data_IF_402249054291
#
_entry.id   IF_402249054291
#
_cell.length_a   1.000
_cell.length_b   1.000
_cell.length_c   1.000
_cell.angle_alpha   90.00
_cell.angle_beta   90.00
_cell.angle_gamma   90.00
#
_symmetry.space_group_name_H-M   'P 1'
#
loop_
_entity.id
_entity.type
_entity.pdbx_description
1 polymer ?
#
# COMPACT_ATOMS: atom_id res chain seq x y z
N UNK A 1 5.99 -40.03 -52.83
CA UNK A 1 4.46 -40.70 -52.88
C UNK A 1 4.58 -42.07 -51.38
N UNK A 2 4.17 -41.40 -50.40
CA UNK A 2 3.29 -41.84 -49.08
C UNK A 2 4.57 -42.71 -48.25
N UNK A 3 4.14 -42.91 -47.02
CA UNK A 3 3.47 -43.09 -46.24
C UNK A 3 3.45 -42.66 -45.16
N UNK A 4 1.74 -42.60 -44.05
CA UNK A 4 1.38 -41.74 -43.05
C UNK A 4 1.43 -42.83 -41.98
N UNK A 5 1.23 -42.54 -40.78
CA UNK A 5 0.30 -43.10 -39.58
C UNK A 5 0.98 -43.76 -39.01
N UNK A 6 0.87 -43.94 -37.11
CA UNK A 6 0.50 -43.21 -36.57
C UNK A 6 1.63 -43.61 -34.76
N UNK A 7 1.04 -42.63 -34.31
CA UNK A 7 1.15 -43.00 -32.56
C UNK A 7 0.64 -41.60 -31.95
N UNK A 8 -0.55 -41.50 -31.64
CA UNK A 8 -1.24 -41.04 -30.86
C UNK A 8 -2.00 -41.45 -29.90
N UNK A 9 -1.62 -41.63 -28.44
CA UNK A 9 -2.70 -42.15 -26.82
C UNK A 9 -2.08 -43.27 -26.24
N UNK A 10 -0.90 -42.49 -25.39
CA UNK A 10 -0.91 -42.98 -24.31
C UNK A 10 0.03 -41.99 -23.64
N UNK A 11 0.36 -40.87 -23.44
CA UNK A 11 1.56 -39.95 -22.86
C UNK A 11 0.54 -38.83 -21.94
N UNK A 12 -0.80 -39.25 -21.58
CA UNK A 12 -1.44 -37.84 -21.08
C UNK A 12 -2.47 -38.43 -19.81
N UNK A 13 -1.83 -39.52 -19.14
CA UNK A 13 -2.73 -39.94 -17.95
C UNK A 13 -1.87 -40.06 -17.21
N UNK A 14 -0.21 -39.70 -16.75
CA UNK A 14 0.39 -40.09 -15.84
C UNK A 14 0.87 -38.51 -15.59
N UNK A 15 1.15 -37.52 -16.17
CA UNK A 15 1.44 -36.07 -15.83
C UNK A 15 0.18 -35.58 -15.16
N UNK A 16 -0.63 -35.66 -14.79
CA UNK A 16 -1.75 -34.54 -14.05
C UNK A 16 -1.74 -35.23 -12.72
N UNK A 17 -1.31 -36.66 -12.61
CA UNK A 17 -1.49 -37.35 -10.98
C UNK A 17 -0.04 -36.72 -9.76
N UNK A 18 0.84 -36.57 -11.01
CA UNK A 18 2.26 -35.98 -10.04
C UNK A 18 2.26 -34.47 -9.99
N UNK A 19 1.44 -33.83 -10.93
CA UNK A 19 1.23 -32.38 -10.39
C UNK A 19 0.27 -32.20 -9.64
N UNK A 20 -0.69 -32.70 -9.64
CA UNK A 20 -1.37 -32.66 -8.09
C UNK A 20 -1.17 -33.25 -6.94
N UNK A 21 -0.18 -34.05 -6.52
CA UNK A 21 0.34 -34.50 -6.11
C UNK A 21 1.66 -33.59 -5.41
N UNK A 22 2.20 -33.17 -6.40
CA UNK A 22 3.60 -31.89 -6.19
C UNK A 22 2.62 -30.43 -5.40
N UNK A 23 1.43 -30.11 -5.94
CA UNK A 23 0.43 -29.55 -5.43
C UNK A 23 0.12 -29.04 -4.03
N UNK A 24 -0.91 -30.76 -4.16
CA UNK A 24 -0.82 -31.06 -2.59
C UNK A 24 -0.02 -31.00 -1.74
N UNK A 25 1.32 -31.30 -2.44
CA UNK A 25 2.82 -31.51 -1.55
C UNK A 25 3.32 -30.40 -1.05
N UNK A 26 3.00 -29.28 -1.87
CA UNK A 26 2.64 -27.78 -1.92
C UNK A 26 2.29 -26.88 -0.75
N UNK A 27 0.99 -27.43 -1.54
CA UNK A 27 -0.09 -26.87 -0.15
C UNK A 27 -0.51 -27.63 1.23
N UNK A 28 0.24 -28.74 1.36
CA UNK A 28 0.76 -29.08 2.74
C UNK A 28 1.62 -28.73 3.25
N UNK A 29 2.67 -28.43 2.58
CA UNK A 29 4.20 -27.89 3.50
C UNK A 29 4.34 -26.62 3.59
N UNK A 30 3.28 -25.89 2.77
CA UNK A 30 2.77 -24.56 2.58
C UNK A 30 2.34 -23.89 4.15
N UNK A 31 1.47 -25.05 4.21
CA UNK A 31 -0.01 -24.76 5.26
C UNK A 31 1.06 -25.02 6.53
N UNK A 32 2.11 -26.06 6.45
CA UNK A 32 3.04 -26.66 7.96
C UNK A 32 3.47 -25.75 8.28
N UNK A 33 4.40 -24.44 7.20
CA UNK A 33 5.35 -23.90 7.13
C UNK A 33 4.76 -22.28 7.57
N UNK A 34 3.56 -22.24 7.44
CA UNK A 34 2.76 -21.36 8.09
C UNK A 34 1.37 -21.50 8.76
N UNK A 35 1.23 -22.04 9.34
CA UNK A 35 -0.25 -22.65 10.17
C UNK A 35 -1.20 -21.34 10.50
N UNK A 36 -0.41 -20.32 10.37
CA UNK A 36 -1.24 -18.80 10.66
C UNK A 36 -1.99 -18.47 9.21
N UNK A 37 -1.02 -18.26 8.51
CA UNK A 37 -1.27 -17.43 7.05
C UNK A 37 -2.67 -18.28 6.24
N UNK A 38 -3.31 -17.36 6.10
CA UNK A 38 -5.00 -18.49 5.36
C UNK A 38 -4.79 -17.83 3.74
N UNK A 39 -4.12 -17.91 3.01
CA UNK A 39 -4.18 -17.40 1.71
C UNK A 39 -5.36 -17.25 1.30
N UNK A 40 -6.71 -18.18 1.07
CA UNK A 40 -7.65 -18.35 0.82
C UNK A 40 -8.83 -17.13 0.93
N UNK A 41 -8.74 -16.90 2.49
CA UNK A 41 -9.22 -16.06 3.33
C UNK A 41 -8.75 -14.94 2.72
N UNK A 42 -7.64 -14.50 2.74
CA UNK A 42 -7.16 -13.11 2.45
C UNK A 42 -7.81 -13.04 0.81
N UNK A 43 -7.61 -13.77 -0.60
CA UNK A 43 -7.80 -14.06 -1.43
C UNK A 43 -9.23 -13.84 -1.75
N UNK A 44 -10.10 -14.53 -0.70
CA UNK A 44 -11.87 -14.22 -1.03
C UNK A 44 -12.00 -12.40 -0.65
N UNK A 45 -11.07 -12.01 0.30
CA UNK A 45 -11.48 -10.68 0.65
C UNK A 45 -11.10 -9.53 -0.39
N UNK A 46 -10.25 -10.01 -0.55
CA UNK A 46 -9.34 -9.52 -2.31
C UNK A 46 -10.20 -9.53 -3.71
N UNK A 47 -11.14 -10.70 -3.95
CA UNK A 47 -11.86 -11.09 -4.96
C UNK A 47 -13.48 -10.56 -5.07
N UNK A 48 -13.84 -10.16 -4.08
CA UNK A 48 -14.89 -9.61 -3.97
C UNK A 48 -15.68 -8.57 -4.57
N UNK A 49 -14.81 -7.78 -5.35
CA UNK A 49 -15.85 -6.55 -5.97
C UNK A 49 -15.25 -5.76 -7.25
N UNK A 50 -14.47 -6.45 -8.04
CA UNK A 50 -14.13 -6.96 -9.12
C UNK A 50 -15.59 -7.66 -10.33
N UNK A 51 -16.56 -6.80 -10.76
CA UNK A 51 -17.41 -7.36 -11.56
C UNK A 51 -18.35 -8.54 -11.50
N UNK A 52 -19.76 -8.25 -10.31
CA UNK A 52 -20.70 -8.35 -10.81
C UNK A 52 -21.52 -7.90 -10.14
N UNK A 53 -22.80 -7.22 -10.71
CA UNK A 53 -24.16 -6.68 -9.83
C UNK A 53 -24.45 -7.44 -8.84
N UNK A 54 -25.27 -6.15 -8.05
CA UNK A 54 -26.30 -6.51 -6.92
C UNK A 54 -25.99 -7.67 -6.04
N UNK A 55 -25.27 -7.40 -5.08
CA UNK A 55 -25.63 -7.52 -3.68
C UNK A 55 -25.17 -6.45 -2.88
N UNK A 56 -25.75 -5.70 -2.38
CA UNK A 56 -25.76 -5.36 -1.15
C UNK A 56 -24.99 -6.25 -0.17
N UNK A 57 -24.08 -6.26 0.49
CA UNK A 57 -23.65 -6.54 1.67
C UNK A 57 -24.20 -5.64 2.92
N UNK A 58 -25.72 -6.13 2.91
CA UNK A 58 -26.09 -5.58 4.28
C UNK A 58 -25.97 -6.66 4.93
N UNK A 59 -24.34 -6.54 5.80
CA UNK A 59 -24.03 -7.28 7.12
C UNK A 59 -24.77 -5.90 7.85
N UNK A 60 -26.40 -6.89 8.75
CA UNK A 60 -26.84 -6.13 9.13
C UNK A 60 -26.12 -5.95 10.77
N UNK A 61 -25.18 -5.80 11.36
CA UNK A 61 -24.36 -5.68 11.66
C UNK A 61 -23.55 -3.86 11.63
N UNK A 62 -23.61 -3.35 10.22
CA UNK A 62 -23.21 -1.91 10.04
C UNK A 62 -24.41 -0.99 10.70
N UNK A 63 -24.44 -1.01 11.40
CA UNK A 63 -25.68 -0.37 12.48
C UNK A 63 -24.73 1.48 12.23
N UNK A 64 -25.04 2.16 11.15
CA UNK A 64 -24.91 3.73 10.65
C UNK A 64 -25.91 4.06 11.37
N UNK A 65 -25.59 5.26 12.30
CA UNK A 65 -26.70 5.74 12.70
C UNK A 65 -27.22 6.80 11.77
N UNK A 66 -28.79 6.75 11.83
CA UNK A 66 -29.30 7.72 9.98
C UNK A 66 -28.98 9.06 10.04
N UNK A 67 -28.70 9.47 10.97
CA UNK A 67 -28.14 10.85 10.61
C UNK A 67 -26.65 10.66 10.20
N UNK A 68 -25.33 9.72 10.63
CA UNK A 68 -24.15 9.75 9.99
C UNK A 68 -24.42 9.39 9.06
N UNK A 69 -25.30 8.44 8.35
CA UNK A 69 -25.55 8.44 6.82
C UNK A 69 -26.02 9.76 6.24
N UNK A 70 -26.67 10.43 6.60
CA UNK A 70 -27.14 11.65 5.71
C UNK A 70 -26.21 12.74 5.62
N UNK A 71 -25.70 12.65 6.79
CA UNK A 71 -24.31 13.81 6.59
C UNK A 71 -23.28 13.47 5.80
N UNK A 72 -23.01 12.33 5.69
CA UNK A 72 -21.81 11.84 5.11
C UNK A 72 -22.35 12.02 3.57
N UNK A 73 -23.60 11.84 3.03
CA UNK A 73 -23.75 11.52 1.70
C UNK A 73 -24.06 13.18 1.00
N UNK A 74 -24.40 14.01 2.07
CA UNK A 74 -25.38 15.39 1.57
C UNK A 74 -24.08 16.29 1.25
N UNK A 75 -23.08 16.78 2.12
CA UNK A 75 -21.63 17.55 1.53
C UNK A 75 -21.16 17.32 0.56
N UNK A 76 -21.06 16.21 -0.16
CA UNK A 76 -20.26 15.96 -1.56
C UNK A 76 -20.55 15.47 -2.64
N UNK A 77 -21.86 15.23 -3.05
CA UNK A 77 -22.44 15.05 -4.35
C UNK A 77 -21.71 15.91 -5.04
N UNK A 78 -20.92 15.06 -6.27
CA UNK A 78 -20.46 15.49 -7.15
C UNK A 78 -21.11 15.74 -8.21
N UNK A 79 -22.22 17.07 -8.13
CA UNK A 79 -23.21 16.59 -9.23
C UNK A 79 -23.22 17.13 -10.63
N UNK A 80 -22.21 17.26 -11.23
CA UNK A 80 -21.70 17.08 -12.85
C UNK A 80 -21.66 15.73 -13.33
N UNK A 81 -20.90 14.57 -12.96
CA UNK A 81 -20.53 13.24 -13.29
C UNK A 81 -21.41 12.45 -12.24
N UNK A 82 -22.26 11.32 -12.36
CA UNK A 82 -22.02 10.31 -11.84
C UNK A 82 -21.03 9.41 -11.79
N UNK A 83 -20.47 9.56 -10.48
CA UNK A 83 -19.54 8.54 -9.89
C UNK A 83 -20.11 6.59 -9.86
N UNK A 84 -21.33 6.46 -9.66
CA UNK A 84 -22.00 5.31 -9.78
C UNK A 84 -21.83 4.66 -11.70
N UNK A 85 -22.16 5.53 -12.29
CA UNK A 85 -21.94 5.07 -13.75
C UNK A 85 -20.33 4.81 -14.46
N UNK A 86 -19.44 5.85 -13.50
CA UNK A 86 -18.10 5.78 -13.71
C UNK A 86 -17.23 4.37 -13.42
N UNK A 87 -17.71 4.38 -12.38
CA UNK A 87 -17.21 2.91 -11.35
C UNK A 87 -17.91 1.88 -12.40
N UNK A 88 -18.75 2.12 -12.72
CA UNK A 88 -19.43 0.72 -13.61
C UNK A 88 -18.92 0.93 -15.28
N UNK A 89 -17.88 1.71 -15.55
CA UNK A 89 -17.81 1.74 -16.99
C UNK A 89 -18.02 2.32 -18.07
N UNK A 90 -19.32 2.86 -17.68
CA UNK A 90 -20.10 3.54 -18.51
C UNK A 90 -19.34 4.34 -19.86
N UNK A 91 -19.15 4.07 -20.80
CA UNK A 91 -18.34 4.84 -21.65
C UNK A 91 -18.84 6.34 -21.99
N UNK A 92 -20.36 6.87 -21.93
CA UNK A 92 -20.59 8.24 -22.20
C UNK A 92 -19.97 9.11 -20.94
N UNK A 93 -20.12 7.91 -19.43
CA UNK A 93 -19.99 8.85 -18.47
C UNK A 93 -18.64 9.36 -17.83
N UNK A 94 -17.99 8.25 -18.54
CA UNK A 94 -16.23 8.37 -18.82
C UNK A 94 -15.89 9.53 -19.68
N UNK A 95 -16.18 9.66 -21.02
CA UNK A 95 -16.02 10.49 -21.75
C UNK A 95 -16.65 11.91 -21.23
N UNK A 96 -17.89 11.86 -20.43
CA UNK A 96 -18.08 13.47 -20.24
C UNK A 96 -17.31 13.69 -18.92
N UNK A 97 -16.88 12.86 -18.39
CA UNK A 97 -15.50 13.21 -17.35
C UNK A 97 -14.27 13.35 -17.78
N UNK A 98 -14.32 12.93 -18.49
CA UNK A 98 -12.48 13.34 -19.30
C UNK A 98 -12.41 15.08 -20.21
N UNK A 99 -14.09 14.96 -20.74
CA UNK A 99 -14.44 16.58 -21.22
C UNK A 99 -14.31 17.48 -20.46
N UNK A 100 -15.19 17.34 -19.21
CA UNK A 100 -15.09 18.26 -18.05
C UNK A 100 -13.45 18.47 -17.76
N UNK A 101 -12.78 17.25 -17.29
CA UNK A 101 -11.25 17.57 -16.84
C UNK A 101 -10.69 18.51 -17.50
N UNK A 102 -11.07 18.53 -19.19
CA UNK A 102 -10.25 18.95 -20.14
C UNK A 102 -11.14 20.80 -19.91
N UNK A 103 -12.18 20.71 -19.80
CA UNK A 103 -12.93 22.11 -20.19
C UNK A 103 -12.09 22.89 -19.61
N UNK A 104 -12.01 22.13 -17.95
CA UNK A 104 -11.61 23.27 -16.25
C UNK A 104 -10.43 23.32 -16.08
N UNK A 105 -8.98 22.53 -17.35
CA UNK A 105 -8.07 22.83 -17.17
C UNK A 105 -7.64 22.28 -16.01
N UNK A 106 -6.79 21.93 -15.86
CA UNK A 106 -5.68 21.69 -14.63
C UNK A 106 -6.08 22.61 -13.37
N UNK A 107 -7.58 22.77 -12.94
CA UNK A 107 -7.14 23.78 -11.42
C UNK A 107 -5.67 23.97 -11.06
N UNK A 108 -5.06 24.96 -11.16
CA UNK A 108 -3.95 25.41 -10.77
C UNK A 108 -3.55 24.33 -9.12
N UNK A 109 -2.74 24.10 -8.57
CA UNK A 109 -2.80 23.91 -7.65
C UNK A 109 -3.36 25.03 -6.98
N UNK A 110 -4.30 24.37 -6.09
CA UNK A 110 -4.77 25.37 -5.02
C UNK A 110 -3.96 25.16 -3.91
N UNK A 111 -2.76 26.22 -3.95
CA UNK A 111 -1.49 25.50 -2.88
C UNK A 111 -1.57 26.23 -1.60
N UNK A 112 -2.67 26.98 -1.49
CA UNK A 112 -3.33 27.42 -0.31
C UNK A 112 -4.91 27.55 0.15
N UNK A 113 -5.12 25.95 0.72
CA UNK A 113 -5.92 26.24 1.34
C UNK A 113 -6.57 27.25 2.34
N UNK A 114 -6.80 28.43 2.59
CA UNK A 114 -7.03 29.23 3.06
C UNK A 114 -7.44 28.71 4.92
N UNK A 115 -6.88 27.60 5.24
CA UNK A 115 -7.55 27.23 6.78
C UNK A 115 -8.10 28.07 7.44
N UNK A 116 -7.65 29.57 7.18
CA UNK A 116 -8.53 30.45 8.46
C UNK A 116 -9.64 30.51 8.05
N UNK A 117 -10.56 29.78 7.04
CA UNK A 117 -11.78 29.56 6.69
C UNK A 117 -12.15 28.58 7.96
N UNK A 118 -11.57 27.91 8.69
CA UNK A 118 -11.77 27.05 9.66
C UNK A 118 -11.84 27.76 11.61
N UNK A 119 -12.71 28.16 11.67
CA UNK A 119 -12.97 28.82 12.92
C UNK A 119 -12.01 27.83 14.05
N UNK A 120 -12.72 26.71 14.13
CA UNK A 120 -12.28 25.35 14.59
C UNK A 120 -11.52 24.33 14.50
N UNK A 121 -11.22 23.42 15.08
CA UNK A 121 -10.63 22.19 14.70
C UNK A 121 -12.04 20.94 15.06
N UNK A 122 -13.08 21.81 15.29
CA UNK A 122 -14.29 20.72 15.66
C UNK A 122 -15.05 21.19 14.43
N UNK A 123 -14.98 22.60 13.89
CA UNK A 123 -15.72 23.28 12.99
C UNK A 123 -14.89 22.07 11.42
N UNK A 124 -13.53 22.17 11.44
CA UNK A 124 -12.72 21.34 10.68
C UNK A 124 -13.83 20.32 10.39
N UNK A 125 -13.24 19.54 11.14
CA UNK A 125 -13.36 18.24 11.19
C UNK A 125 -14.81 17.58 10.78
N UNK A 126 -15.73 18.21 10.85
CA UNK A 126 -17.03 18.10 10.86
C UNK A 126 -17.22 18.65 9.11
N UNK A 127 -17.13 19.64 8.94
CA UNK A 127 -17.09 19.98 7.06
C UNK A 127 -16.47 19.63 6.18
N UNK A 128 -14.63 18.72 6.88
CA UNK A 128 -14.44 18.14 6.26
C UNK A 128 -14.78 16.59 5.82
N UNK A 129 -15.43 16.14 6.59
CA UNK A 129 -16.46 14.75 6.81
C UNK A 129 -15.11 13.60 7.17
N UNK A 130 -14.80 14.03 8.62
CA UNK A 130 -13.52 13.14 8.82
C UNK A 130 -14.74 12.09 9.63
N UNK A 131 -14.63 10.95 10.02
CA UNK A 131 -14.78 10.26 10.68
C UNK A 131 -14.51 9.51 12.02
N UNK A 132 -14.52 10.23 13.10
CA UNK A 132 -14.47 10.12 14.35
C UNK A 132 -14.51 9.12 15.48
N UNK A 133 -15.37 8.51 15.02
CA UNK A 133 -15.78 7.09 15.86
C UNK A 133 -15.78 6.22 15.52
N UNK A 134 -14.60 4.55 15.83
CA UNK A 134 -14.63 3.97 15.37
C UNK A 134 -15.99 3.07 14.86
N UNK A 135 -16.28 2.72 13.22
CA UNK A 135 -17.50 2.11 12.86
C UNK A 135 -17.86 0.62 13.41
N UNK A 136 -16.57 -0.07 13.76
CA UNK A 136 -17.05 -1.60 14.15
C UNK A 136 -16.27 -1.58 15.35
N UNK A 137 -16.87 -2.96 16.73
CA UNK A 137 -15.79 -3.20 17.40
C UNK A 137 -14.54 -3.95 16.91
N UNK A 138 -14.68 -4.82 15.82
CA UNK A 138 -13.22 -5.29 14.72
C UNK A 138 -12.14 -3.91 14.38
N UNK A 139 -12.62 -2.90 13.77
CA UNK A 139 -11.86 -2.05 13.75
C UNK A 139 -11.24 -1.38 14.89
N UNK A 140 -12.25 -1.19 16.04
CA UNK A 140 -11.67 -1.10 17.14
C UNK A 140 -10.17 -1.51 17.49
N UNK A 141 -10.55 -2.77 17.58
CA UNK A 141 -9.50 -4.11 18.68
C UNK A 141 -8.55 -4.26 17.32
N UNK A 142 -8.32 -3.45 16.39
CA UNK A 142 -7.10 -3.81 15.15
C UNK A 142 -6.88 -2.25 14.31
N UNK A 143 -5.67 -1.94 15.25
CA UNK A 143 -5.79 -0.41 14.94
C UNK A 143 -4.24 -0.78 13.66
N UNK A 144 -4.80 0.39 13.00
CA UNK A 144 -3.28 0.00 11.88
C UNK A 144 -2.60 1.54 12.27
N UNK A 145 -1.48 1.78 11.83
CA UNK A 145 0.08 2.31 11.86
C UNK A 145 0.37 3.06 10.23
N UNK A 146 0.13 4.56 10.05
CA UNK A 146 0.54 4.85 8.78
C UNK A 146 1.98 6.19 8.98
N UNK A 147 2.43 5.95 7.89
CA UNK A 147 3.19 6.95 7.55
C UNK A 147 2.93 7.50 6.15
N UNK A 148 2.81 8.91 6.32
CA UNK A 148 2.72 9.55 4.57
C UNK A 148 3.77 10.46 4.82
N UNK A 149 4.51 10.45 3.75
CA UNK A 149 5.60 11.31 3.09
C UNK A 149 5.20 12.63 2.27
N UNK A 150 5.38 13.31 2.57
CA UNK A 150 4.67 14.35 1.28
C UNK A 150 5.87 15.71 1.22
N UNK A 151 5.74 16.70 0.37
CA UNK A 151 6.66 17.55 0.20
C UNK A 151 5.94 18.94 -0.97
N UNK A 152 4.82 18.88 -1.28
CA UNK A 152 3.65 19.61 -1.59
C UNK A 152 2.08 19.76 -1.89
N UNK A 153 1.83 19.03 -1.96
CA UNK A 153 0.23 19.19 -1.98
C UNK A 153 -0.57 18.78 -0.90
N UNK A 154 -0.69 19.96 0.01
CA UNK A 154 -1.31 19.45 1.24
C UNK A 154 -3.14 19.23 0.53
N UNK A 155 -3.72 19.59 -0.39
CA UNK A 155 -4.80 19.14 -0.50
C UNK A 155 -5.12 17.99 -0.77
N UNK A 156 -4.47 17.02 -1.64
CA UNK A 156 -3.96 15.87 -1.79
C UNK A 156 -3.68 15.21 -0.63
N UNK A 157 -2.60 15.35 0.37
CA UNK A 157 -2.24 15.11 1.35
C UNK A 157 -3.51 14.73 2.51
N UNK A 158 -4.62 15.97 2.62
CA UNK A 158 -5.55 15.99 3.56
C UNK A 158 -6.82 14.69 2.90
N UNK A 159 -6.68 14.73 1.93
CA UNK A 159 -8.14 14.03 1.33
C UNK A 159 -7.28 12.61 1.53
N UNK A 160 -6.31 11.99 0.93
CA UNK A 160 -5.84 10.60 1.27
C UNK A 160 -6.17 10.50 2.65
N UNK A 161 -5.45 11.47 3.96
CA UNK A 161 -5.83 11.78 5.33
C UNK A 161 -7.10 10.79 5.78
N UNK A 162 -7.84 12.30 5.33
CA UNK A 162 -9.46 12.01 5.74
C UNK A 162 -9.71 10.24 5.24
N UNK A 163 -9.41 9.75 4.32
CA UNK A 163 -9.91 8.99 3.63
C UNK A 163 -9.61 7.59 4.36
N UNK A 164 -8.64 7.62 4.64
CA UNK A 164 -7.70 6.43 5.71
C UNK A 164 -7.93 6.42 7.22
N UNK A 165 -8.21 8.40 7.69
CA UNK A 165 -8.10 7.92 9.12
C UNK A 165 -9.23 7.44 9.90
N UNK A 166 -9.06 7.19 11.08
CA UNK A 166 -9.57 6.27 11.97
C UNK A 166 -9.57 7.04 13.52
N UNK A 167 -10.24 7.12 14.12
CA UNK A 167 -9.95 7.59 15.45
C UNK A 167 -8.66 6.61 16.04
N UNK A 168 -9.13 5.12 16.58
CA UNK A 168 -8.54 4.07 16.61
C UNK A 168 -6.64 4.24 16.08
N UNK A 169 -6.33 4.29 14.98
CA UNK A 169 -5.34 4.08 13.88
C UNK A 169 -4.17 4.96 14.37
N UNK A 170 -3.07 5.48 14.20
CA UNK A 170 -2.39 6.51 13.94
C UNK A 170 -1.36 6.94 12.96
N UNK A 171 -1.08 8.22 12.89
CA UNK A 171 -0.64 8.41 11.56
C UNK A 171 0.79 9.45 12.41
N UNK A 172 1.72 9.17 11.16
CA UNK A 172 2.96 9.95 11.09
C UNK A 172 2.99 10.64 9.93
N UNK A 173 2.84 12.25 9.97
CA UNK A 173 3.05 12.97 8.65
C UNK A 173 4.30 13.15 8.75
N UNK A 174 5.23 13.06 7.38
CA UNK A 174 6.38 13.47 7.01
C UNK A 174 6.97 14.43 6.10
N UNK A 175 7.02 16.01 6.51
CA UNK A 175 6.93 17.01 5.76
C UNK A 175 8.33 17.33 5.19
N UNK A 176 8.67 17.21 3.73
CA UNK A 176 10.44 17.18 3.77
C UNK A 176 10.89 18.44 3.88
N UNK A 177 11.88 18.84 4.48
CA UNK A 177 12.46 19.92 4.34
C UNK A 177 12.58 21.21 3.15
N UNK A 178 12.77 20.87 2.04
CA UNK A 178 12.45 21.29 0.69
C UNK A 178 11.04 21.77 0.33
N UNK A 179 9.92 21.56 1.49
CA UNK A 179 8.54 22.05 1.30
C UNK A 179 8.16 23.67 1.77
N UNK A 180 7.72 23.93 0.92
CA UNK A 180 7.36 25.45 1.52
C UNK A 180 7.25 25.62 2.34
N UNK A 181 7.35 27.22 3.34
CA UNK A 181 7.05 27.24 4.63
C UNK A 181 5.45 27.23 4.95
N UNK A 182 4.73 27.11 4.02
CA UNK A 182 3.55 27.54 4.61
C UNK A 182 2.54 26.22 4.14
N UNK A 183 3.19 25.18 3.15
CA UNK A 183 3.13 23.75 3.47
C UNK A 183 3.27 22.90 5.10
N UNK A 184 4.81 23.37 5.32
CA UNK A 184 4.46 22.95 6.65
C UNK A 184 3.83 23.41 7.93
N UNK A 185 4.04 25.04 7.63
CA UNK A 185 2.67 25.38 9.13
C UNK A 185 1.45 24.56 8.87
N UNK A 186 0.84 24.67 7.30
CA UNK A 186 -0.43 23.92 7.25
C UNK A 186 -0.66 22.87 7.27
N UNK A 187 0.06 21.90 7.81
CA UNK A 187 0.40 20.12 7.56
C UNK A 187 0.10 20.27 9.38
N UNK A 188 1.35 21.26 9.61
CA UNK A 188 1.00 21.13 11.12
C UNK A 188 -0.21 21.44 11.78
N UNK A 189 -0.96 22.46 11.29
CA UNK A 189 -2.25 22.91 11.66
C UNK A 189 -3.25 21.96 11.43
N UNK A 190 -3.50 20.54 10.64
CA UNK A 190 -4.24 20.14 9.86
C UNK A 190 -3.85 18.88 11.44
N UNK A 191 -2.48 18.69 11.16
CA UNK A 191 -2.05 17.55 12.45
C UNK A 191 -2.66 17.95 14.04
N UNK A 192 -2.34 18.91 14.04
CA UNK A 192 -2.82 19.81 15.40
C UNK A 192 -4.60 19.21 15.78
N UNK A 193 -5.38 19.24 14.65
CA UNK A 193 -6.59 18.64 14.88
C UNK A 193 -7.24 17.03 15.64
N UNK A 194 -6.13 16.33 15.55
CA UNK A 194 -6.52 14.88 15.63
C UNK A 194 -5.55 14.59 16.71
N UNK A 195 -5.78 13.81 17.83
CA UNK A 195 -4.73 13.21 18.83
C UNK A 195 -3.73 12.48 18.63
N UNK A 196 -4.35 11.51 17.72
CA UNK A 196 -3.54 10.33 17.18
C UNK A 196 -2.83 10.49 15.36
N UNK A 197 -2.70 12.44 14.83
CA UNK A 197 -2.09 12.41 13.85
C UNK A 197 -0.70 13.34 14.75
N UNK A 198 0.39 13.07 13.87
CA UNK A 198 1.42 14.29 14.18
C UNK A 198 1.98 14.17 12.95
N UNK A 199 3.19 15.01 13.34
CA UNK A 199 4.69 15.44 12.27
C UNK A 199 5.53 14.88 12.75
N UNK A 200 6.40 14.21 11.48
CA UNK A 200 7.54 13.25 12.24
C UNK A 200 8.65 14.22 13.02
N UNK A 201 9.42 13.60 13.74
CA UNK A 201 10.33 14.19 14.79
C UNK A 201 11.20 14.83 14.34
N UNK A 202 11.76 14.37 13.00
CA UNK A 202 13.15 15.51 12.12
C UNK A 202 12.16 15.20 10.57
N UNK A 203 12.77 16.23 10.02
CA UNK A 203 12.66 15.88 8.04
C UNK A 203 13.99 16.32 7.42
N UNK A 204 13.95 15.89 6.53
CA UNK A 204 15.06 15.14 5.92
C UNK A 204 14.79 16.03 4.25
N UNK A 205 15.91 16.23 3.65
CA UNK A 205 16.08 16.27 1.84
C UNK A 205 15.97 15.18 1.50
N UNK A 206 14.77 14.71 1.12
CA UNK A 206 14.68 13.06 0.17
C UNK A 206 15.16 13.56 -1.21
N UNK A 207 15.69 12.84 -1.50
CA UNK A 207 16.21 13.06 -3.09
C UNK A 207 16.10 11.38 -3.69
N UNK A 208 15.57 11.31 -4.94
CA UNK A 208 15.14 10.24 -5.63
C UNK A 208 16.62 9.53 -5.64
N UNK A 209 16.04 7.80 -5.38
CA UNK A 209 16.97 7.15 -5.41
C UNK A 209 18.26 7.04 -4.60
N UNK A 210 18.02 7.83 -3.65
CA UNK A 210 19.18 7.91 -2.72
C UNK A 210 18.32 7.44 -1.34
N UNK A 211 19.11 7.18 0.18
CA UNK A 211 19.12 6.80 1.37
C UNK A 211 18.34 7.70 2.03
N UNK A 212 18.10 9.18 1.68
CA UNK A 212 17.06 10.05 2.21
C UNK A 212 15.33 9.96 1.85
N UNK A 213 15.29 8.37 0.86
CA UNK A 213 13.94 8.14 1.03
C UNK A 213 13.73 7.43 2.35
N UNK A 214 14.48 6.50 2.81
CA UNK A 214 14.14 5.57 3.73
C UNK A 214 14.24 6.23 5.08
N UNK A 215 15.00 7.58 5.34
CA UNK A 215 15.18 7.96 6.82
C UNK A 215 13.79 8.74 7.28
N UNK A 216 12.85 9.04 6.08
CA UNK A 216 11.65 9.66 6.90
C UNK A 216 10.69 8.52 7.69
N UNK A 217 11.11 7.63 6.48
CA UNK A 217 10.08 6.32 7.21
C UNK A 217 10.99 5.48 8.36
N UNK A 218 12.57 5.27 8.91
CA UNK A 218 12.54 5.15 9.89
C UNK A 218 12.37 6.18 10.87
N UNK A 219 12.15 7.60 10.49
CA UNK A 219 11.70 8.48 11.85
C UNK A 219 10.36 8.00 12.14
N UNK A 220 9.66 8.11 11.01
CA UNK A 220 7.86 7.49 11.62
C UNK A 220 7.56 6.45 12.04
N UNK A 221 8.80 5.52 11.61
CA UNK A 221 8.26 4.36 12.36
C UNK A 221 8.74 4.14 14.05
N UNK A 222 9.43 4.74 14.09
CA UNK A 222 10.14 5.06 15.71
C UNK A 222 9.13 5.69 16.54
N UNK A 223 8.60 6.97 15.70
CA UNK A 223 7.42 7.83 16.92
C UNK A 223 6.30 6.81 17.05
N UNK A 224 5.65 6.59 15.61
CA UNK A 224 4.71 5.26 15.98
C UNK A 224 5.01 4.33 16.96
N UNK A 225 6.10 3.73 17.02
CA UNK A 225 6.40 2.78 18.24
C UNK A 225 6.03 3.31 19.55
N UNK A 226 6.57 4.62 19.67
CA UNK A 226 6.42 5.35 20.62
C UNK A 226 5.26 5.85 21.37
N UNK A 227 4.71 6.21 20.44
CA UNK A 227 3.48 7.09 20.46
C UNK A 227 1.93 6.02 20.76
N UNK A 228 2.06 4.68 20.29
CA UNK A 228 0.87 3.78 20.38
C UNK A 228 1.38 2.38 20.51
N UNK A 229 1.24 1.98 21.49
CA UNK A 229 1.81 0.11 21.37
C UNK A 229 0.52 -0.86 20.69
N UNK A 230 -0.66 -0.05 20.63
CA UNK A 230 -1.88 -0.84 20.12
C UNK A 230 -1.95 -1.14 18.68
N UNK A 231 -0.95 -0.57 17.65
CA UNK A 231 -1.82 -1.10 16.60
C UNK A 231 -0.89 -2.31 15.97
N UNK A 232 -1.39 -2.88 14.90
CA UNK A 232 -1.09 -4.24 14.72
C UNK A 232 -0.06 -4.43 13.28
N UNK A 233 -0.52 -3.33 12.07
CA UNK A 233 0.60 -3.40 10.89
C UNK A 233 0.67 -1.89 10.87
N UNK A 234 1.68 -1.44 10.34
CA UNK A 234 2.49 -0.65 9.39
C UNK A 234 2.31 -0.56 7.78
N UNK A 235 1.97 0.55 7.54
CA UNK A 235 1.56 1.02 6.45
C UNK A 235 2.21 2.15 5.76
N UNK A 236 3.00 2.36 5.15
CA UNK A 236 3.76 3.76 4.57
C UNK A 236 3.04 3.80 3.02
N UNK A 237 2.81 5.15 3.31
CA UNK A 237 2.85 6.08 1.57
C UNK A 237 3.09 6.95 1.65
N UNK A 238 2.83 7.83 0.60
CA UNK A 238 3.62 8.81 0.01
C UNK A 238 2.08 10.16 -0.07
N UNK A 239 2.66 11.26 -0.23
CA UNK A 239 0.99 12.06 -0.60
C UNK A 239 0.30 11.92 -1.86
N UNK A 240 0.96 11.01 -2.52
CA UNK A 240 0.00 10.79 -4.11
C UNK A 240 -0.69 9.26 -3.79
N UNK A 241 -0.82 8.32 -2.99
CA UNK A 241 -1.27 7.57 -2.67
C UNK A 241 -2.92 7.62 -2.74
N UNK A 242 -4.33 6.83 -2.97
CA UNK A 242 -5.22 6.87 -2.39
C UNK A 242 -5.78 5.27 -2.42
N UNK A 243 -6.87 4.86 -1.11
CA UNK A 243 -6.94 3.72 -1.03
C UNK A 243 -8.24 3.46 -1.81
N UNK A 244 -8.00 2.13 -2.41
CA UNK A 244 -8.81 1.06 -3.25
C UNK A 244 -10.08 0.41 -2.31
N UNK A 245 -9.79 0.19 -0.76
CA UNK A 245 -10.81 -0.29 -0.15
C UNK A 245 -10.79 0.17 1.44
N UNK A 246 -11.78 0.29 1.91
CA UNK A 246 -12.14 0.86 3.32
C UNK A 246 -11.61 0.30 4.35
N UNK A 247 -11.27 0.92 5.03
CA UNK A 247 -10.64 0.56 6.67
C UNK A 247 -11.27 -1.01 7.10
N UNK A 248 -12.64 -1.41 7.17
CA UNK A 248 -13.25 -2.59 7.15
C UNK A 248 -12.30 -3.39 6.56
N UNK A 249 -12.83 -3.25 5.33
CA UNK A 249 -11.83 -4.56 4.13
C UNK A 249 -10.27 -4.44 4.72
N UNK A 250 -9.83 -3.70 4.63
CA UNK A 250 -8.43 -3.40 4.93
C UNK A 250 -8.09 -4.38 6.51
N UNK A 251 -8.74 -4.26 7.81
CA UNK A 251 -8.18 -4.84 8.72
C UNK A 251 -8.69 -6.33 8.58
N UNK A 252 -9.90 -6.67 7.57
CA UNK A 252 -10.36 -8.43 7.69
C UNK A 252 -8.83 -8.93 7.09
N UNK A 253 -8.37 -7.96 6.08
CA UNK A 253 -7.55 -8.65 4.97
C UNK A 253 -6.38 -8.79 5.90
N UNK A 254 -6.05 -7.82 6.71
CA UNK A 254 -4.46 -7.94 7.50
C UNK A 254 -4.91 -8.93 9.02
N UNK A 255 -6.22 -9.01 9.11
CA UNK A 255 -6.00 -10.26 10.28
C UNK A 255 -5.84 -11.69 9.71
N UNK A 256 -6.12 -11.59 8.45
CA UNK A 256 -5.97 -13.15 7.74
C UNK A 256 -4.30 -13.11 7.18
N UNK A 257 -3.68 -12.23 7.36
CA UNK A 257 -2.32 -12.35 7.16
C UNK A 257 -2.03 -12.73 8.27
N UNK A 258 -2.43 -13.04 9.37
CA UNK A 258 -1.68 -13.31 10.95
C UNK A 258 -0.39 -13.22 11.29
N UNK A 259 0.23 -11.73 10.89
CA UNK A 259 1.30 -11.74 11.39
C UNK A 259 2.40 -11.50 10.19
N UNK A 260 1.86 -11.71 9.08
CA UNK A 260 2.58 -11.66 7.67
C UNK A 260 3.00 -10.88 7.34
N UNK A 261 4.21 -10.40 6.71
CA UNK A 261 4.31 -8.81 6.24
C UNK A 261 3.62 -9.04 4.68
N UNK A 262 3.28 -8.28 4.15
CA UNK A 262 3.18 -7.63 2.32
C UNK A 262 4.45 -7.04 1.98
N UNK A 263 5.90 -7.74 1.68
CA UNK A 263 6.83 -6.69 1.37
C UNK A 263 6.82 -7.72 0.19
N UNK A 264 7.25 -6.83 -1.05
CA UNK A 264 8.17 -7.81 -2.22
C UNK A 264 9.53 -7.61 -2.10
N UNK A 265 10.08 -8.76 -2.52
CA UNK A 265 11.30 -9.11 -2.61
C UNK A 265 11.69 -10.32 -3.71
N UNK A 266 12.81 -9.55 -4.30
CA UNK A 266 13.27 -10.83 -5.66
C UNK A 266 14.79 -10.80 -5.20
N UNK A 267 15.29 -11.67 -5.76
CA UNK A 267 17.01 -12.19 -6.11
C UNK A 267 17.05 -12.04 -7.13
N UNK A 268 16.90 -12.16 -8.29
CA UNK A 268 17.58 -11.91 -9.58
C UNK A 268 18.78 -11.20 -9.74
N UNK A 269 19.67 -12.45 -10.58
CA UNK A 269 21.10 -12.02 -10.86
C UNK A 269 21.35 -10.95 -11.35
N UNK A 270 20.44 -10.28 -12.15
CA UNK A 270 20.29 -8.92 -12.65
C UNK A 270 20.66 -7.78 -11.67
N UNK A 271 19.80 -7.87 -10.67
CA UNK A 271 20.22 -7.01 -9.37
C UNK A 271 21.49 -7.18 -8.93
N UNK A 272 22.44 -8.36 -8.96
CA UNK A 272 23.58 -7.67 -8.51
C UNK A 272 24.70 -6.94 -8.61
N UNK A 273 24.25 -6.02 -10.01
CA UNK A 273 24.72 -4.96 -10.02
C UNK A 273 24.71 -3.61 -8.96
N UNK A 274 23.30 -3.59 -8.23
CA UNK A 274 22.99 -2.39 -7.85
C UNK A 274 23.64 -2.06 -6.08
N UNK A 275 24.35 -3.43 -5.89
CA UNK A 275 25.04 -3.62 -4.88
C UNK A 275 26.55 -3.96 -4.57
N UNK A 276 27.19 -3.75 -5.95
CA UNK A 276 28.37 -4.61 -6.03
C UNK A 276 29.56 -3.46 -5.82
N UNK A 277 29.24 -2.17 -5.64
CA UNK A 277 29.93 -1.00 -4.47
C UNK A 277 29.80 -0.79 -3.21
N UNK A 278 28.89 -1.68 -2.70
CA UNK A 278 28.72 -1.54 -1.34
C UNK A 278 29.76 -2.71 -0.74
N UNK A 279 30.48 -3.97 -1.45
CA UNK A 279 30.81 -4.62 -1.03
C UNK A 279 29.58 -5.30 -0.39
N UNK A 280 30.77 -7.06 0.81
CA UNK A 280 30.04 -7.60 1.39
C UNK A 280 28.95 -7.22 1.84
N UNK A 281 27.36 -7.62 2.21
CA UNK A 281 26.30 -7.29 3.25
C UNK A 281 26.73 -7.76 4.57
N UNK A 282 26.41 -7.03 5.65
CA UNK A 282 26.41 -7.41 6.85
C UNK A 282 25.63 -8.89 7.12
N UNK A 283 25.81 -9.36 8.17
CA UNK A 283 25.30 -10.66 9.11
C UNK A 283 24.69 -11.57 7.97
N UNK A 284 25.48 -12.10 6.99
CA UNK A 284 25.30 -12.97 5.87
C UNK A 284 23.92 -12.75 4.94
N UNK A 285 23.42 -11.02 4.92
CA UNK A 285 22.23 -11.15 4.93
C UNK A 285 22.18 -11.13 3.18
N UNK A 286 21.52 -11.63 2.19
CA UNK A 286 21.66 -12.00 0.49
C UNK A 286 20.57 -10.92 0.50
N UNK A 287 20.30 -9.79 -0.28
CA UNK A 287 19.89 -8.51 -0.70
C UNK A 287 19.46 -9.23 -1.45
N UNK A 288 17.58 -8.37 -1.46
CA UNK A 288 16.97 -8.45 -2.37
C UNK A 288 16.65 -7.02 -3.03
N UNK A 289 15.52 -7.51 -3.86
CA UNK A 289 15.07 -6.15 -5.08
C UNK A 289 13.42 -6.32 -4.29
N UNK A 290 12.89 -4.95 -3.47
CA UNK A 290 11.38 -4.84 -3.90
C UNK A 290 11.07 -3.59 -4.45
N UNK A 291 9.55 -3.08 -3.52
CA UNK A 291 9.11 -1.57 -3.79
C UNK A 291 9.21 -0.89 -2.47
N UNK A 292 9.03 0.09 -2.55
CA UNK A 292 9.41 1.09 -1.66
C UNK A 292 8.83 1.04 -0.74
N UNK A 293 6.73 0.69 -1.23
CA UNK A 293 5.68 0.90 -0.50
C UNK A 293 6.16 -1.15 0.41
N UNK A 294 5.45 -0.94 1.88
CA UNK A 294 5.25 -2.17 2.70
C UNK A 294 3.99 -2.21 3.81
N UNK A 295 3.83 -3.31 3.74
CA UNK A 295 3.16 -3.71 4.70
C UNK A 295 3.35 -4.44 5.71
N UNK A 296 4.11 -4.15 7.15
CA UNK A 296 4.36 -4.74 8.04
C UNK A 296 3.98 -5.01 9.29
N UNK A 297 4.17 -6.52 10.51
CA UNK A 297 3.38 -6.28 11.81
C UNK A 297 4.39 -5.25 12.43
N UNK A 298 3.73 -5.13 13.20
CA UNK A 298 4.26 -4.05 14.56
C UNK A 298 5.77 -4.76 14.96
N UNK A 299 6.05 -6.40 15.25
CA UNK A 299 7.64 -6.69 15.93
C UNK A 299 8.51 -6.38 14.57
N UNK A 300 7.77 -6.65 13.00
CA UNK A 300 8.65 -6.30 12.31
C UNK A 300 9.54 -4.93 12.26
N UNK A 301 8.83 -3.83 12.26
CA UNK A 301 9.10 -2.45 12.71
C UNK A 301 9.80 -1.95 13.70
N UNK A 302 9.25 -2.67 14.76
CA UNK A 302 10.37 -2.64 15.62
C UNK A 302 11.73 -3.41 16.11
N UNK A 303 12.01 -4.57 15.43
CA UNK A 303 13.02 -5.12 14.74
C UNK A 303 13.80 -4.44 14.06
N UNK A 304 13.10 -3.74 12.90
CA UNK A 304 14.19 -2.78 11.85
C UNK A 304 14.46 -1.17 12.47
N UNK A 305 13.42 -0.75 13.51
CA UNK A 305 14.36 0.46 14.32
C UNK A 305 15.48 0.40 15.17
N UNK A 306 15.33 -1.54 16.26
CA UNK A 306 15.53 -1.01 17.41
C UNK A 306 16.69 -2.56 17.15
N UNK A 307 16.89 -3.36 16.44
CA UNK A 307 17.76 -4.47 16.37
C UNK A 307 19.33 -4.24 15.75
N UNK A 308 20.26 -4.44 15.99
CA UNK A 308 21.85 -4.18 15.74
C UNK A 308 21.73 -4.19 14.12
N UNK A 309 21.53 -6.00 13.90
CA UNK A 309 21.72 -6.04 12.68
C UNK A 309 21.12 -5.48 11.63
N UNK A 310 19.58 -5.14 12.15
CA UNK A 310 18.85 -4.45 10.84
C UNK A 310 19.51 -2.63 11.03
N UNK A 311 20.38 -2.21 12.06
CA UNK A 311 21.00 -1.11 12.06
C UNK A 311 22.37 -1.07 11.17
N UNK A 312 23.06 -2.41 11.56
CA UNK A 312 24.06 -2.55 10.75
C UNK A 312 23.86 -2.53 9.32
N UNK A 313 22.82 -3.29 8.55
CA UNK A 313 22.30 -3.53 6.77
C UNK A 313 21.75 -2.31 6.71
N UNK A 314 20.95 -1.42 7.67
CA UNK A 314 20.69 -0.26 6.93
C UNK A 314 21.68 0.82 6.56
N UNK A 315 22.99 1.01 7.67
CA UNK A 315 24.33 1.31 6.94
C UNK A 315 24.70 0.95 5.93
N UNK A 316 25.03 -0.43 6.04
CA UNK A 316 25.08 -0.85 4.61
C UNK A 316 24.75 -0.76 3.27
N UNK A 317 22.73 -0.22 3.43
CA UNK A 317 22.38 -0.15 2.07
C UNK A 317 22.59 1.35 1.78
N UNK A 318 23.33 2.60 2.51
CA UNK A 318 23.66 3.36 2.33
C UNK A 318 24.57 3.63 0.97
N UNK A 319 25.39 2.84 0.88
CA UNK A 319 26.62 2.38 -0.31
C UNK A 319 26.11 1.51 -1.55
N UNK A 320 24.83 1.39 -1.29
CA UNK A 320 24.29 0.54 -2.64
C UNK A 320 23.26 1.70 -3.35
N UNK A 321 22.74 1.39 -4.86
CA UNK A 321 22.38 1.86 -5.45
C UNK A 321 20.87 1.55 -5.36
N UNK A 322 19.51 2.86 -4.96
CA UNK A 322 18.43 2.59 -4.82
C UNK A 322 18.30 2.08 -3.51
N UNK A 323 18.89 2.61 -2.53
CA UNK A 323 18.49 2.02 -1.02
C UNK A 323 16.93 1.71 -0.99
N UNK A 324 16.33 2.50 -0.90
CA UNK A 324 14.91 2.30 -0.61
C UNK A 324 14.25 0.80 -1.29
N UNK A 325 14.47 -0.09 -2.63
CA UNK A 325 14.32 -0.90 -3.07
C UNK A 325 14.85 -2.17 -2.15
N UNK A 326 15.56 -1.88 -1.15
CA UNK A 326 16.63 -2.81 -1.37
C UNK A 326 16.45 -3.11 0.70
N UNK A 327 16.08 -1.88 1.56
CA UNK A 327 16.21 -2.47 2.65
C UNK A 327 15.20 -3.18 3.33
N UNK A 328 14.04 -2.76 3.13
CA UNK A 328 13.30 -3.47 3.92
C UNK A 328 12.65 -4.84 3.23
N UNK A 329 12.95 -5.09 1.84
CA UNK A 329 12.65 -5.99 1.23
C UNK A 329 14.20 -7.19 1.13
N UNK A 330 15.22 -6.96 1.77
CA UNK A 330 15.77 -7.46 2.39
C UNK A 330 15.69 -8.26 3.48
N UNK A 331 15.29 -6.95 4.30
CA UNK A 331 14.71 -7.25 5.77
C UNK A 331 14.09 -8.72 6.22
N UNK A 332 12.79 -8.56 5.07
CA UNK A 332 11.94 -9.72 5.01
C UNK A 332 11.91 -10.75 4.40
N UNK A 333 13.17 -11.23 3.26
CA UNK A 333 13.57 -12.16 2.98
C UNK A 333 14.96 -13.16 3.04
N UNK A 334 14.96 -12.67 4.26
CA UNK A 334 16.24 -13.47 5.04
C UNK A 334 16.05 -14.11 6.29
N UNK A 335 15.41 -15.31 6.09
CA UNK A 335 14.47 -16.19 7.18
C UNK A 335 15.45 -16.51 8.55
N UNK A 336 16.65 -16.61 8.27
CA UNK A 336 17.70 -16.51 9.46
C UNK A 336 17.67 -15.48 10.22
N UNK A 337 17.16 -14.43 9.75
CA UNK A 337 17.11 -13.22 10.88
C UNK A 337 16.12 -13.82 12.48
N UNK A 338 15.18 -14.61 12.02
CA UNK A 338 13.99 -14.74 12.88
C UNK A 338 13.10 -13.69 12.94
N UNK A 339 12.89 -12.53 11.95
CA UNK A 339 11.89 -11.94 12.03
C UNK A 339 10.72 -12.14 12.13
N UNK A 340 9.44 -12.09 13.20
CA UNK A 340 8.17 -12.06 12.68
C UNK A 340 7.52 -11.72 11.20
N UNK A 341 6.74 -12.29 10.60
CA UNK A 341 6.22 -12.01 9.66
C UNK A 341 6.87 -12.30 8.35
N UNK A 342 8.38 -12.61 8.35
CA UNK A 342 8.96 -12.74 7.36
C UNK A 342 8.79 -14.18 5.64
N UNK A 343 9.34 -13.91 4.62
CA UNK A 343 8.83 -14.91 3.90
C UNK A 343 9.63 -15.65 4.04
N UNK A 344 9.79 -16.99 4.82
CA UNK A 344 10.27 -18.17 4.70
C UNK A 344 10.12 -18.90 4.05
N UNK A 345 10.78 -18.49 2.57
CA UNK A 345 10.95 -19.42 1.53
C UNK A 345 12.44 -20.68 2.16
N UNK A 346 11.53 -21.65 2.70
CA UNK A 346 12.86 -22.70 3.06
C UNK A 346 13.06 -22.84 1.41
N UNK A 347 14.24 -23.11 1.23
CA UNK A 347 15.09 -23.29 -0.18
C UNK A 347 15.23 -23.96 -1.56
N UNK A 348 13.65 -24.85 -0.80
CA UNK A 348 13.15 -25.74 -1.58
C UNK A 348 12.57 -25.41 -3.24
N UNK A 349 12.34 -23.60 -3.41
CA UNK A 349 12.17 -23.26 -4.59
C UNK A 349 12.83 -22.29 -5.02
N UNK A 350 14.39 -22.64 -5.37
CA UNK A 350 14.76 -21.88 -6.45
C UNK A 350 14.39 -22.46 -7.85
N UNK A 351 12.72 -21.89 -8.13
CA UNK A 351 12.11 -22.10 -9.30
C UNK A 351 11.46 -20.26 -9.63
N UNK A 352 12.36 -19.66 -10.80
CA UNK A 352 11.36 -18.85 -11.46
C UNK A 352 9.58 -18.88 -11.13
N UNK A 353 10.16 -17.48 -10.65
CA UNK A 353 8.53 -16.67 -10.87
C UNK A 353 8.25 -17.35 -12.49
N UNK A 354 7.47 -18.42 -12.39
CA UNK A 354 6.86 -18.77 -13.67
C UNK A 354 5.98 -18.08 -13.41
N UNK A 355 6.23 -16.60 -14.97
CA UNK A 355 5.16 -16.34 -15.70
C UNK A 355 3.93 -17.04 -15.92
N UNK A 356 3.59 -17.29 -14.62
CA UNK A 356 2.20 -17.32 -15.74
C UNK A 356 2.05 -15.65 -15.99
N UNK A 357 2.34 -15.65 -17.08
CA UNK A 357 1.84 -14.62 -17.92
C UNK A 357 0.38 -15.02 -17.89
N UNK A 358 -0.65 -14.86 -16.71
CA UNK A 358 -1.60 -14.21 -17.15
C UNK A 358 -1.51 -12.90 -18.20
N UNK A 359 -1.49 -13.00 -19.25
CA UNK A 359 -2.17 -12.13 -20.19
C UNK A 359 -3.24 -11.22 -19.69
N UNK A 360 -3.09 -10.92 -18.41
CA UNK A 360 -3.93 -9.62 -17.99
C UNK A 360 -3.78 -8.48 -19.23
N UNK A 361 -5.58 -9.16 -19.73
CA UNK A 361 -5.36 -7.69 -20.95
C UNK A 361 -5.67 -6.44 -20.07
N UNK A 362 -4.92 -5.69 -19.90
CA UNK A 362 -4.47 -4.50 -19.69
C UNK A 362 -5.14 -3.51 -20.40
N UNK A 363 -6.00 -3.09 -20.11
CA UNK A 363 -7.02 -1.93 -21.05
C UNK A 363 -6.35 -1.20 -20.84
N UNK A 364 -6.01 0.14 -22.00
CA UNK A 364 -4.71 1.11 -22.55
C UNK A 364 -5.28 2.27 -21.13
N UNK A 365 -4.52 2.31 -21.21
CA UNK A 365 -4.00 3.67 -19.87
C UNK A 365 -5.53 4.91 -20.08
N UNK A 366 -6.29 5.32 -19.34
CA UNK A 366 -7.22 6.33 -19.81
C UNK A 366 -6.94 7.48 -18.85
N UNK A 367 -5.18 7.61 -18.35
CA UNK A 367 -4.65 8.83 -17.81
C UNK A 367 -3.70 9.10 -18.43
N UNK A 368 -2.46 9.54 -17.57
CA UNK A 368 -1.22 9.93 -18.09
C UNK A 368 -0.11 8.73 -17.03
N UNK A 369 0.89 8.87 -18.34
CA UNK A 369 2.32 8.42 -17.69
C UNK A 369 3.46 9.38 -17.81
N UNK A 370 3.85 9.23 -16.35
CA UNK A 370 5.01 9.78 -15.74
C UNK A 370 5.76 9.46 -15.43
N UNK A 371 7.40 9.46 -16.32
CA UNK A 371 8.43 8.24 -15.50
C UNK A 371 8.37 6.93 -15.55
N UNK A 372 8.00 6.39 -16.62
CA UNK A 372 7.26 4.97 -16.87
C UNK A 372 6.51 4.27 -15.77
N UNK A 373 5.89 5.22 -14.82
CA UNK A 373 4.57 4.82 -13.75
C UNK A 373 3.88 5.23 -14.59
N UNK A 374 2.85 4.10 -14.74
CA UNK A 374 1.31 4.30 -15.09
C UNK A 374 0.45 5.17 -13.82
N UNK A 375 -0.02 6.34 -14.49
CA UNK A 375 -1.04 7.07 -13.00
C UNK A 375 -2.30 5.90 -12.96
N UNK A 376 -2.78 5.04 -13.62
CA UNK A 376 -3.63 3.90 -13.37
C UNK A 376 -3.59 2.72 -13.38
N UNK A 377 -2.37 2.10 -13.50
CA UNK A 377 -1.92 0.24 -13.37
C UNK A 377 -1.30 -0.44 -12.58
N UNK A 378 -1.71 -1.10 -11.84
CA UNK A 378 -1.20 -2.03 -11.12
C UNK A 378 0.20 -2.67 -11.50
N UNK A 379 1.10 -3.17 -10.22
CA UNK A 379 1.98 -3.87 -10.68
C UNK A 379 2.48 -5.00 -9.67
N UNK A 380 2.48 -6.22 -9.51
CA UNK A 380 3.07 -7.17 -8.50
C UNK A 380 3.30 -7.17 -7.79
N UNK A 381 2.64 -6.02 -6.80
CA UNK A 381 2.30 -6.78 -4.75
C UNK A 381 0.77 -6.17 -4.69
N UNK A 382 0.63 -7.22 -3.17
CA UNK A 382 -0.41 -7.66 -3.24
C UNK A 382 -1.15 -5.93 -2.21
N UNK A 383 0.14 -5.20 -1.92
CA UNK A 383 -0.26 -3.72 -2.08
C UNK A 383 -0.72 -3.02 -2.24
N UNK A 384 -0.40 -2.98 -4.01
CA UNK A 384 -1.55 -1.99 -4.72
C UNK A 384 -2.97 -2.36 -5.58
N UNK A 385 -3.34 -3.91 -4.85
CA UNK A 385 -5.23 -3.91 -4.51
C UNK A 385 -5.32 -3.51 -3.41
N UNK A 386 -4.31 -2.47 -2.86
CA UNK A 386 -4.99 -1.21 -1.68
C UNK A 386 -5.09 -0.31 -1.69
N UNK A 387 -4.00 0.34 -3.06
CA UNK A 387 -3.42 1.82 -3.09
C UNK A 387 -2.87 1.77 -4.35
N UNK A 388 -3.80 3.02 -5.08
CA UNK A 388 -3.16 3.59 -6.26
C UNK A 388 -2.94 4.92 -6.04
N UNK A 389 -1.36 5.13 -6.83
CA UNK A 389 -0.98 6.53 -7.15
C UNK A 389 -1.99 7.12 -8.21
N UNK A 390 -2.32 8.56 -7.46
CA UNK A 390 -3.22 9.38 -7.98
C UNK A 390 -2.56 10.54 -8.19
N UNK A 391 -2.86 11.84 -9.07
CA UNK A 391 -2.58 13.08 -9.41
C UNK A 391 -3.61 13.76 -9.57
N UNK A 392 -3.80 14.63 -8.51
CA UNK A 392 -5.61 15.69 -8.69
C UNK A 392 -4.66 16.98 -9.87
N UNK A 393 -3.38 17.23 -10.17
CA UNK A 393 -2.64 18.09 -10.63
C UNK A 393 -1.69 17.75 -11.58
N UNK A 394 -1.79 17.94 -12.60
CA UNK A 394 -0.71 17.43 -13.82
C UNK A 394 0.55 18.63 -13.50
N UNK A 395 1.64 18.59 -12.79
CA UNK A 395 2.78 19.64 -12.84
C UNK A 395 3.08 20.31 -13.50
N UNK A 396 2.79 21.27 -14.35
CA UNK A 396 3.58 22.07 -15.43
C UNK A 396 4.95 21.70 -15.37
#
# INVERSE_FOLDING_TARGET
>A
MLLRGTYSKALHIRTGACLAALIFLCIVTFLYSYPNFHPEKAMQYMRMDYFHGFGLVTDQSLSFNKSSRDIFWEIRKVALVNCRKLFDGDQYEMKKAYNLMKANGSRGTICHENLNIYESCASFREKRGYIMSSLTSLEDSFPLAYSILMYRDVHQVERLLRTIYRPQNTYCIHVDIKAAKDVKNTMKKIASCFDNVFIASQSFDVRWGKMTVIEPEMVCMRNLLETNKRWKYFINLTGQEFPLRTNFELVKILMAYDGANDIQGSRHSHWRKRWKKAGNPPHNILPSKGNVHIIANREFVDFLVNNKTAKDFYEWTNHTEVPDETFFSSMNHNPHLRIRGQYLALYLFQWQTSRASYTFICRPCNGFKIQEIILTTFLDSYIYYFILKFLFSIPK
#
